data_IF_587713998405
#
_entry.id   IF_587713998405
#
_cell.length_a   1.000
_cell.length_b   1.000
_cell.length_c   1.000
_cell.angle_alpha   90.00
_cell.angle_beta   90.00
_cell.angle_gamma   90.00
#
_symmetry.space_group_name_H-M   'P 1'
#
loop_
_entity.id
_entity.type
_entity.pdbx_description
1 polymer ?
#
# COMPACT_ATOMS: atom_id res chain seq x y z
N UNK A 1 -24.87 -7.42 31.88
CA UNK A 1 -23.66 -7.62 31.33
C UNK A 1 -23.14 -8.76 32.43
N UNK A 2 -22.08 -9.90 32.14
CA UNK A 2 -21.78 -11.01 33.03
C UNK A 2 -20.09 -10.10 32.65
N UNK A 3 -20.10 -9.72 34.10
CA UNK A 3 -18.60 -8.93 34.47
C UNK A 3 -17.63 -10.32 35.18
N UNK A 4 -16.89 -10.60 34.94
CA UNK A 4 -16.05 -11.65 35.09
C UNK A 4 -14.55 -11.10 36.18
N UNK A 5 -14.72 -11.83 37.53
CA UNK A 5 -13.77 -11.55 38.70
C UNK A 5 -12.52 -11.61 38.07
N UNK A 6 -11.84 -13.15 37.32
CA UNK A 6 -10.73 -13.38 36.40
C UNK A 6 -11.14 -13.55 35.06
N UNK A 7 -9.90 -13.71 34.10
CA UNK A 7 -10.02 -13.77 32.81
C UNK A 7 -10.62 -15.48 32.29
N UNK A 8 -11.58 -15.72 31.74
CA UNK A 8 -12.01 -16.51 31.64
C UNK A 8 -11.21 -17.79 30.51
N UNK A 9 -10.92 -18.80 30.92
CA UNK A 9 -9.68 -20.14 30.36
C UNK A 9 -10.00 -20.41 28.60
N UNK A 10 -9.04 -20.21 28.31
CA UNK A 10 -9.68 -20.60 26.87
C UNK A 10 -10.49 -21.78 26.20
N UNK A 11 -11.46 -21.88 25.37
CA UNK A 11 -12.05 -22.66 25.21
C UNK A 11 -13.50 -22.69 26.54
N UNK A 12 -13.54 -21.59 27.60
CA UNK A 12 -14.88 -20.96 28.64
C UNK A 12 -16.02 -20.93 27.46
N UNK A 13 -17.53 -21.03 27.63
CA UNK A 13 -18.08 -20.45 27.07
C UNK A 13 -19.56 -19.49 27.80
N UNK A 14 -19.47 -18.46 27.40
CA UNK A 14 -20.07 -17.19 28.41
C UNK A 14 -21.28 -17.29 28.34
N UNK A 15 -22.12 -17.89 27.54
CA UNK A 15 -23.25 -18.26 27.18
C UNK A 15 -23.44 -19.72 26.88
N UNK A 16 -24.31 -20.69 27.21
CA UNK A 16 -24.46 -21.76 26.29
C UNK A 16 -24.73 -22.19 25.45
N UNK A 17 -25.63 -21.30 24.61
CA UNK A 17 -25.78 -21.31 23.20
C UNK A 17 -24.76 -20.68 22.46
N UNK A 18 -23.74 -19.86 23.28
CA UNK A 18 -22.70 -19.05 22.74
C UNK A 18 -21.35 -20.00 22.29
N UNK A 19 -20.51 -20.20 21.06
CA UNK A 19 -19.77 -20.38 20.78
C UNK A 19 -18.25 -19.90 21.62
N UNK A 20 -17.42 -21.25 21.86
CA UNK A 20 -16.18 -21.15 22.98
C UNK A 20 -15.28 -19.83 22.86
N UNK A 21 -15.14 -19.35 24.01
CA UNK A 21 -14.15 -18.47 23.72
C UNK A 21 -12.53 -18.20 23.20
N UNK A 22 -12.21 -18.37 22.18
CA UNK A 22 -10.97 -18.43 21.91
C UNK A 22 -10.13 -17.06 22.25
N UNK A 23 -8.76 -17.74 23.01
CA UNK A 23 -7.73 -16.72 22.62
C UNK A 23 -7.59 -15.77 21.51
N UNK A 24 -7.78 -14.33 21.49
CA UNK A 24 -7.41 -13.40 20.46
C UNK A 24 -6.14 -13.98 19.90
N UNK A 25 -5.41 -14.37 19.53
CA UNK A 25 -3.76 -14.46 19.24
C UNK A 25 -3.47 -13.34 18.62
N UNK A 26 -2.71 -12.01 19.07
CA UNK A 26 -2.39 -11.06 18.14
C UNK A 26 -1.02 -11.87 17.14
N UNK A 27 -1.68 -12.16 15.99
CA UNK A 27 -0.70 -12.32 14.65
C UNK A 27 0.50 -11.22 14.29
N UNK A 28 1.83 -11.73 14.46
CA UNK A 28 2.60 -11.20 14.30
C UNK A 28 2.52 -9.86 13.06
N UNK A 29 3.32 -8.46 12.91
CA UNK A 29 3.31 -7.65 11.75
C UNK A 29 3.69 -8.52 10.77
N UNK A 30 2.89 -7.56 9.60
CA UNK A 30 3.46 -7.89 8.68
C UNK A 30 4.92 -7.35 7.99
N UNK A 31 5.65 -7.99 8.00
CA UNK A 31 7.26 -7.65 7.75
C UNK A 31 7.10 -6.84 6.71
N UNK A 32 7.83 -5.82 6.29
CA UNK A 32 7.95 -5.25 5.19
C UNK A 32 9.47 -4.61 5.24
N UNK A 33 10.11 -5.07 4.06
CA UNK A 33 11.44 -4.67 4.22
C UNK A 33 11.97 -3.50 3.25
N UNK A 34 12.41 -3.00 4.27
CA UNK A 34 12.66 -1.25 4.01
C UNK A 34 13.49 -0.82 2.44
N UNK A 35 14.00 -1.94 2.54
CA UNK A 35 15.64 -2.26 1.63
C UNK A 35 14.85 -2.32 0.05
N UNK A 36 14.09 -3.60 -0.18
CA UNK A 36 13.71 -3.53 -1.06
C UNK A 36 12.25 -3.41 -1.71
N UNK A 37 11.52 -3.01 -0.80
CA UNK A 37 10.02 -2.81 -0.71
C UNK A 37 9.12 -4.22 -0.61
N UNK A 38 9.41 -5.29 -0.28
CA UNK A 38 9.11 -6.38 -0.49
C UNK A 38 8.77 -6.73 0.66
N UNK A 39 7.23 -7.75 0.47
CA UNK A 39 6.83 -8.17 2.35
C UNK A 39 7.03 -9.54 2.19
N UNK A 40 8.57 -9.54 2.98
CA UNK A 40 9.32 -10.14 3.79
C UNK A 40 10.32 -9.91 5.02
N UNK A 41 10.63 -10.76 5.81
CA UNK A 41 12.03 -10.20 6.70
C UNK A 41 12.73 -10.11 6.51
N UNK A 42 13.12 -8.49 6.66
CA UNK A 42 14.51 -7.27 6.67
C UNK A 42 15.52 -8.15 6.90
N UNK A 43 15.96 -8.84 7.85
CA UNK A 43 16.95 -9.54 8.39
C UNK A 43 18.28 -10.00 7.27
N UNK A 44 17.56 -11.06 6.67
CA UNK A 44 18.25 -11.61 5.76
C UNK A 44 18.32 -10.69 4.45
N UNK A 45 17.81 -9.77 4.22
CA UNK A 45 17.34 -9.15 2.41
C UNK A 45 18.09 -9.19 1.89
N UNK A 46 18.83 -9.72 0.54
CA UNK A 46 20.33 -9.52 -0.27
C UNK A 46 19.69 -8.78 -1.46
N UNK A 47 18.54 -8.52 -1.61
CA UNK A 47 18.15 -7.49 -2.64
C UNK A 47 18.51 -6.31 -2.70
N UNK A 48 19.01 -5.51 -3.95
CA UNK A 48 19.49 -4.01 -3.63
C UNK A 48 18.30 -3.06 -3.01
N UNK A 49 18.84 -1.86 -2.37
CA UNK A 49 17.99 -1.07 -2.06
C UNK A 49 17.00 -0.33 -3.41
N UNK A 50 15.60 -0.13 -3.21
CA UNK A 50 15.17 0.69 -4.09
C UNK A 50 14.46 1.25 -3.54
N UNK A 51 14.16 1.92 -4.24
CA UNK A 51 13.15 3.64 -4.43
C UNK A 51 12.09 3.01 -3.85
N UNK A 52 11.17 3.71 -2.87
CA UNK A 52 9.58 3.18 -3.31
C UNK A 52 8.56 4.04 -3.47
N UNK A 53 9.14 4.97 -4.41
CA UNK A 53 7.97 5.41 -5.35
C UNK A 53 8.19 5.67 -6.70
N UNK A 54 9.54 4.43 -7.38
CA UNK A 54 9.12 4.11 -8.56
C UNK A 54 9.77 2.32 -8.87
N UNK A 55 10.57 1.75 -7.53
CA UNK A 55 11.43 0.47 -7.46
C UNK A 55 12.64 0.53 -7.82
N UNK A 56 13.05 1.99 -8.49
CA UNK A 56 14.03 1.97 -9.10
C UNK A 56 15.40 1.72 -8.24
N UNK A 57 16.34 1.02 -8.26
CA UNK A 57 17.58 0.87 -7.95
C UNK A 57 18.76 1.65 -7.99
N UNK A 58 18.45 3.17 -8.76
CA UNK A 58 19.69 3.94 -9.18
C UNK A 58 20.04 5.18 -8.48
N UNK A 59 18.66 5.52 -7.49
CA UNK A 59 18.73 6.60 -6.93
C UNK A 59 17.82 6.23 -5.33
N UNK A 60 18.44 6.97 -4.40
CA UNK A 60 17.24 6.86 -3.05
C UNK A 60 15.74 7.89 -3.13
N UNK A 61 14.89 7.59 -2.23
CA UNK A 61 13.54 8.17 -2.31
C UNK A 61 13.27 9.57 -2.77
N UNK A 62 14.64 9.98 -1.98
CA UNK A 62 14.64 11.79 -1.33
C UNK A 62 14.81 12.72 -3.16
N UNK A 63 15.64 11.78 -4.28
CA UNK A 63 16.44 12.31 -4.97
C UNK A 63 15.38 12.00 -6.26
N UNK A 64 14.10 11.19 -6.23
CA UNK A 64 13.00 10.87 -7.07
C UNK A 64 12.38 11.24 -7.35
N UNK A 65 12.56 11.69 -8.93
CA UNK A 65 11.24 12.73 -10.05
C UNK A 65 9.98 11.51 -10.51
N UNK A 66 10.38 11.11 -10.35
CA UNK A 66 9.63 10.03 -10.78
C UNK A 66 7.93 10.04 -9.78
N UNK A 67 6.87 9.82 -10.78
CA UNK A 67 5.47 9.91 -9.86
C UNK A 67 5.44 8.36 -9.41
N UNK A 68 4.88 8.44 -8.10
CA UNK A 68 4.96 7.40 -7.17
C UNK A 68 3.71 6.08 -7.64
N UNK A 69 4.72 5.02 -8.18
CA UNK A 69 4.12 4.00 -8.50
C UNK A 69 4.51 3.06 -7.92
N UNK A 70 3.53 1.86 -7.30
CA UNK A 70 3.74 0.49 -6.45
C UNK A 70 4.60 -0.60 -7.16
N UNK A 71 5.79 -0.39 -6.46
CA UNK A 71 6.57 -1.71 -7.36
C UNK A 71 5.67 -3.39 -7.24
N UNK A 72 4.81 -3.58 -6.06
CA UNK A 72 4.18 -4.99 -5.55
C UNK A 72 2.87 -4.75 -6.81
N UNK A 73 1.94 -3.81 -6.72
CA UNK A 73 0.98 -4.30 -7.73
C UNK A 73 0.60 -2.76 -8.76
N UNK A 74 1.88 -1.71 -9.21
CA UNK A 74 1.62 -0.93 -9.73
C UNK A 74 0.90 0.14 -9.68
N UNK A 75 0.00 0.41 -8.85
CA UNK A 75 -1.39 1.45 -8.60
C UNK A 75 -0.10 2.72 -8.28
N UNK A 76 -1.17 4.21 -7.88
CA UNK A 76 -0.73 4.88 -7.76
C UNK A 76 -0.16 5.59 -6.37
N UNK A 77 0.41 4.75 -5.92
CA UNK A 77 0.62 4.64 -3.95
C UNK A 77 2.06 3.56 -4.05
N UNK A 78 2.51 4.06 -2.78
CA UNK A 78 3.26 3.57 -2.31
C UNK A 78 3.39 2.05 -1.98
N UNK A 79 4.58 1.20 -1.76
CA UNK A 79 4.21 -0.13 -2.17
C UNK A 79 4.26 -0.66 0.20
N UNK A 80 4.51 -0.25 0.72
CA UNK A 80 4.06 -0.43 2.06
C UNK A 80 2.64 0.42 2.26
N UNK A 81 1.91 1.17 1.25
CA UNK A 81 0.72 1.36 1.67
C UNK A 81 -0.21 0.33 2.00
N UNK A 82 -1.21 0.47 2.78
CA UNK A 82 -2.61 -0.26 3.02
C UNK A 82 -3.35 -0.20 1.65
N UNK A 83 -3.53 0.28 0.63
CA UNK A 83 -4.08 0.51 -0.88
C UNK A 83 -3.22 -0.57 -1.64
N UNK A 84 -2.35 -1.16 -1.47
CA UNK A 84 -1.34 -2.12 -2.32
C UNK A 84 -1.97 -3.67 -1.83
N UNK A 85 -2.71 -3.95 -3.09
CA UNK A 85 -3.73 -5.22 -3.51
C UNK A 85 -2.87 -6.36 -3.56
N UNK A 86 -1.09 -6.40 -3.71
CA UNK A 86 -0.07 -7.35 -3.22
C UNK A 86 0.10 -7.41 -1.84
N UNK A 87 -0.33 -6.10 -0.85
CA UNK A 87 -0.18 -7.00 0.48
C UNK A 87 -0.78 -8.04 1.04
N UNK A 88 -0.10 -8.87 1.76
CA UNK A 88 -0.70 -10.32 2.37
C UNK A 88 -1.71 -9.59 3.53
N UNK A 89 -2.48 -10.12 3.35
CA UNK A 89 -3.92 -10.19 3.93
C UNK A 89 -4.02 -11.04 5.31
N UNK A 90 -5.26 -10.94 6.04
CA UNK A 90 -5.70 -11.93 6.88
C UNK A 90 -5.88 -13.63 6.39
N UNK A 91 -5.81 -13.38 4.95
CA UNK A 91 -6.10 -14.55 4.80
C UNK A 91 -5.05 -15.37 3.66
N UNK A 92 -3.69 -14.89 3.84
CA UNK A 92 -2.41 -15.15 3.57
C UNK A 92 -1.82 -14.42 2.65
N UNK A 93 -0.78 -14.76 1.87
CA UNK A 93 -0.07 -14.20 0.58
C UNK A 93 -0.64 -14.10 -0.54
N UNK A 94 -0.75 -13.37 -1.40
CA UNK A 94 -1.96 -13.21 -2.70
C UNK A 94 -0.57 -14.23 -3.63
N UNK A 95 -1.53 -14.94 -4.56
CA UNK A 95 -1.23 -16.20 -5.15
C UNK A 95 -0.65 -15.29 -6.80
N UNK A 96 0.01 -16.23 -7.72
CA UNK A 96 0.46 -15.54 -8.39
C UNK A 96 -0.12 -14.89 -9.12
N UNK A 97 -1.21 -15.76 -9.62
CA UNK A 97 -2.09 -15.40 -10.52
C UNK A 97 -3.14 -14.17 -10.14
N UNK A 98 -3.17 -14.19 -8.66
CA UNK A 98 -3.45 -12.44 -7.63
C UNK A 98 -2.94 -11.71 -8.29
N UNK A 99 -1.64 -11.97 -8.18
CA UNK A 99 -0.68 -10.67 -8.08
C UNK A 99 -0.89 -10.18 -9.48
N UNK A 100 -1.03 -10.82 -10.71
CA UNK A 100 -1.02 -10.75 -12.15
C UNK A 100 -2.20 -9.91 -12.22
N UNK A 101 -3.00 -10.45 -11.82
CA UNK A 101 -4.49 -9.28 -11.98
C UNK A 101 -4.44 -7.94 -11.68
N UNK A 102 -3.55 -8.16 -9.71
CA UNK A 102 -3.18 -7.07 -9.39
C UNK A 102 -2.72 -6.16 -9.92
N UNK A 103 -1.68 -6.63 -10.83
CA UNK A 103 -0.53 -5.63 -11.42
C UNK A 103 -1.30 -4.88 -12.62
N UNK A 104 -2.30 -5.70 -13.56
CA UNK A 104 -2.99 -5.31 -14.51
C UNK A 104 -3.83 -4.25 -13.97
N UNK A 105 -4.47 -4.28 -12.89
CA UNK A 105 -5.73 -3.23 -12.24
C UNK A 105 -4.67 -1.96 -11.57
N UNK A 106 -3.67 -2.18 -10.94
CA UNK A 106 -2.83 -0.99 -10.48
C UNK A 106 -2.17 -0.72 -12.19
N UNK A 107 -1.78 -1.45 -12.94
CA UNK A 107 -1.03 -0.49 -13.89
C UNK A 107 -2.26 0.52 -14.37
N UNK A 108 -3.30 -0.06 -14.57
CA UNK A 108 -4.93 0.94 -15.38
C UNK A 108 -5.27 2.27 -14.50
N UNK A 109 -5.28 2.28 -12.95
CA UNK A 109 -5.09 3.25 -12.03
C UNK A 109 -4.12 4.28 -12.22
N UNK A 110 -2.76 3.55 -12.43
CA UNK A 110 -1.84 4.53 -12.49
C UNK A 110 -1.96 5.17 -13.74
N UNK A 111 -2.04 4.63 -14.65
CA UNK A 111 -2.27 5.35 -16.41
C UNK A 111 -3.34 6.43 -16.30
N UNK A 112 -4.33 6.08 -14.98
CA UNK A 112 -5.67 7.42 -15.15
C UNK A 112 -5.02 8.56 -14.66
N UNK A 113 -4.42 7.74 -13.59
CA UNK A 113 -4.03 8.94 -12.01
C UNK A 113 -2.72 10.02 -13.08
N UNK A 114 -1.97 9.15 -13.51
CA UNK A 114 -1.16 10.05 -14.71
C UNK A 114 -1.76 10.80 -15.78
N UNK A 115 -2.90 10.67 -16.16
CA UNK A 115 -3.44 11.32 -17.44
C UNK A 115 -4.34 12.23 -16.74
N UNK A 116 -5.00 12.09 -15.79
CA UNK A 116 -5.54 13.24 -14.48
C UNK A 116 -4.28 14.03 -13.88
N UNK A 117 -2.93 13.90 -13.55
CA UNK A 117 -2.37 14.87 -13.26
C UNK A 117 -1.56 15.46 -14.62
N UNK A 118 -1.53 15.23 -15.91
CA UNK A 118 -1.54 15.83 -16.98
C UNK A 118 -2.50 16.98 -17.06
N UNK A 119 -3.53 16.44 -17.19
CA UNK A 119 -4.86 17.29 -17.57
C UNK A 119 -4.86 18.52 -16.57
N UNK A 120 -4.48 18.33 -15.23
CA UNK A 120 -4.02 19.52 -14.30
C UNK A 120 -3.15 20.54 -14.37
N UNK A 121 -1.76 20.00 -14.48
CA UNK A 121 -0.91 20.76 -15.32
C UNK A 121 -1.15 21.63 -16.84
N UNK A 122 -2.02 21.24 -17.29
CA UNK A 122 -2.26 21.86 -18.53
C UNK A 122 -3.28 22.86 -18.18
N UNK A 123 -4.10 22.32 -17.59
CA UNK A 123 -5.04 23.57 -16.96
C UNK A 123 -4.72 24.87 -15.94
N UNK A 124 -3.62 24.40 -15.05
CA UNK A 124 -2.65 25.16 -14.25
C UNK A 124 -1.85 26.37 -15.41
N UNK A 125 -1.04 25.54 -16.39
CA UNK A 125 -0.54 26.33 -16.84
C UNK A 125 -1.45 27.32 -17.81
N UNK A 126 -2.78 27.07 -18.27
CA UNK A 126 -3.86 27.73 -19.01
C UNK A 126 -3.60 28.53 -18.23
N UNK A 127 -4.05 28.95 -17.21
CA UNK A 127 -5.04 29.80 -15.86
C UNK A 127 -3.95 31.05 -15.68
N UNK A 128 -2.47 30.49 -15.69
CA UNK A 128 -1.45 31.22 -15.48
C UNK A 128 -1.16 32.43 -17.04
N UNK A 129 -1.00 31.75 -17.99
CA UNK A 129 -1.18 32.23 -19.19
C UNK A 129 -2.47 33.52 -19.42
N UNK A 130 -3.56 33.04 -19.13
CA UNK A 130 -4.91 34.01 -18.94
C UNK A 130 -4.27 34.96 -17.89
N UNK A 131 -3.77 34.97 -17.76
CA UNK A 131 -3.43 36.23 -15.76
C UNK A 131 -2.43 37.04 -16.60
N UNK A 132 -1.25 36.50 -17.06
CA UNK A 132 -0.46 37.32 -17.43
C UNK A 132 -0.67 38.25 -18.83
N UNK A 133 -1.57 38.13 -19.52
CA UNK A 133 -2.57 38.89 -20.63
C UNK A 133 -3.29 39.79 -19.92
N UNK A 134 -4.07 39.21 -18.34
CA UNK A 134 -4.83 40.80 -18.27
C UNK A 134 -3.84 41.41 -17.71
N UNK A 135 -2.57 41.19 -17.28
CA UNK A 135 -1.71 42.21 -15.99
C UNK A 135 -1.16 43.48 -16.86
N UNK A 136 -1.10 43.00 -18.45
CA UNK A 136 -0.17 43.80 -19.20
C UNK A 136 -0.55 44.89 -20.10
N UNK A 137 -2.39 44.99 -19.98
CA UNK A 137 -3.50 46.29 -20.49
C UNK A 137 -3.58 46.87 -19.41
#
# INVERSE_FOLDING_TARGET
>A
MALFAKAPRPGFRVFDDSGLIMIHKKKKPLEFCKRCNGHHPSKNCSRAPSCGNYGSTMHTEDICMAATKCRNCGGPHRSDSRRCLARPTRSGIPTKEQLKSYRQAGEREFQAFARAKKADLKAATAEESILEVDSSQ
#
